data_IF_642998386130
#
_entry.id   IF_642998386130
#
_cell.length_a   1.000
_cell.length_b   1.000
_cell.length_c   1.000
_cell.angle_alpha   90.00
_cell.angle_beta   90.00
_cell.angle_gamma   90.00
#
_symmetry.space_group_name_H-M   'P 1'
#
loop_
_entity.id
_entity.type
_entity.pdbx_description
1 polymer ?
#
# COMPACT_ATOMS: atom_id res chain seq x y z
N UNK A 1 -8.56 -2.30 -14.66
CA UNK A 1 -7.17 -1.52 -14.80
C UNK A 1 -6.19 -0.70 -13.43
N UNK A 2 -5.13 -0.60 -13.91
CA UNK A 2 -4.07 -0.75 -12.63
C UNK A 2 -3.49 0.30 -12.84
N UNK A 3 -2.88 1.14 -12.08
CA UNK A 3 -1.59 1.94 -12.14
C UNK A 3 -0.80 1.84 -10.73
N UNK A 4 0.89 2.25 -11.04
CA UNK A 4 1.39 1.54 -10.23
C UNK A 4 1.98 3.25 -10.26
N UNK A 5 1.56 3.27 -8.55
CA UNK A 5 1.56 4.56 -7.78
C UNK A 5 2.93 4.01 -6.56
N UNK A 6 4.06 5.15 -5.73
CA UNK A 6 4.88 5.44 -5.41
C UNK A 6 4.08 5.75 -4.06
N UNK A 7 4.13 4.68 -3.00
CA UNK A 7 3.77 5.21 -1.40
C UNK A 7 4.71 6.37 -1.17
N UNK A 8 3.51 7.90 -0.56
CA UNK A 8 3.53 8.69 -0.29
C UNK A 8 4.23 8.71 1.23
N UNK A 9 3.27 8.31 1.76
CA UNK A 9 2.98 8.06 3.42
C UNK A 9 2.26 6.97 3.94
N UNK A 10 2.84 6.01 5.16
CA UNK A 10 1.58 5.00 5.50
C UNK A 10 2.52 4.87 6.77
N UNK A 11 1.95 4.37 7.77
CA UNK A 11 1.77 3.61 8.68
C UNK A 11 3.10 2.81 8.82
N UNK A 12 3.92 3.76 10.16
CA UNK A 12 4.96 2.31 10.26
C UNK A 12 4.79 0.80 10.53
N UNK A 13 4.92 -0.19 9.66
CA UNK A 13 4.36 -1.54 10.51
C UNK A 13 4.47 -1.69 11.70
N UNK A 14 3.54 -2.14 12.14
CA UNK A 14 3.71 -2.60 13.82
C UNK A 14 3.90 -3.87 14.20
N UNK A 15 5.02 -4.24 14.87
CA UNK A 15 5.92 -5.74 14.93
C UNK A 15 4.98 -6.39 16.04
N UNK A 16 4.40 -7.57 15.43
CA UNK A 16 3.29 -8.20 17.03
C UNK A 16 2.38 -8.03 16.33
N UNK A 17 1.74 -7.40 15.46
CA UNK A 17 0.33 -6.79 15.39
C UNK A 17 0.07 -7.39 13.72
N UNK A 18 0.74 -8.58 13.47
CA UNK A 18 0.67 -9.36 12.32
C UNK A 18 0.33 -10.20 12.29
N UNK A 19 -0.59 -11.18 13.65
CA UNK A 19 -0.83 -12.05 13.55
C UNK A 19 -2.44 -12.27 12.60
N UNK A 20 -3.32 -11.13 12.29
CA UNK A 20 -3.56 -11.41 11.57
C UNK A 20 -4.00 -11.26 10.07
N UNK A 21 -2.76 -10.56 9.73
CA UNK A 21 -2.76 -10.57 8.64
C UNK A 21 -2.86 -9.45 8.21
N UNK A 22 -2.56 -7.95 8.87
CA UNK A 22 -3.53 -6.67 9.30
C UNK A 22 -2.85 -6.03 7.98
N UNK A 23 -3.67 -5.33 7.86
CA UNK A 23 -3.42 -4.34 6.54
C UNK A 23 -3.48 -2.68 7.43
N UNK A 24 -2.83 -1.72 6.43
CA UNK A 24 -2.65 -0.45 7.13
C UNK A 24 -2.64 0.53 6.02
N UNK A 25 -3.59 1.59 6.34
CA UNK A 25 -3.55 2.88 5.08
C UNK A 25 -2.39 3.15 4.85
N UNK A 26 -2.20 3.53 3.21
CA UNK A 26 -1.30 4.35 3.21
C UNK A 26 -1.43 5.09 1.76
N UNK A 27 -0.79 6.18 2.10
CA UNK A 27 -1.34 7.42 1.04
C UNK A 27 -0.43 7.65 0.09
N UNK A 28 -0.89 7.14 -1.00
CA UNK A 28 -0.13 7.93 -2.52
C UNK A 28 0.10 8.45 -3.00
N UNK A 29 0.93 8.83 -3.96
CA UNK A 29 1.54 10.08 -4.94
C UNK A 29 0.53 11.08 -4.93
N UNK A 30 -0.92 10.02 -5.35
CA UNK A 30 -1.83 10.71 -6.15
C UNK A 30 -2.84 11.70 -5.22
N UNK A 31 -2.32 11.04 -3.50
CA UNK A 31 -3.34 11.69 -2.70
C UNK A 31 -4.47 10.45 -2.11
N UNK A 32 -4.43 9.26 -3.23
CA UNK A 32 -5.26 8.56 -2.97
C UNK A 32 -5.23 7.65 -1.51
N UNK A 33 -6.14 6.81 -0.92
CA UNK A 33 -5.50 6.26 0.29
C UNK A 33 -5.74 4.91 -0.27
N UNK A 34 -4.97 3.86 0.21
CA UNK A 34 -5.28 2.69 0.27
C UNK A 34 -4.95 1.65 0.55
N UNK A 35 -5.62 0.56 1.50
CA UNK A 35 -5.18 -0.53 2.40
C UNK A 35 -3.96 -1.49 1.68
N UNK A 36 -2.83 -1.41 2.81
CA UNK A 36 -2.04 -1.61 1.95
C UNK A 36 -1.16 -3.17 3.24
N UNK A 37 -0.87 -3.83 2.06
CA UNK A 37 -0.15 -5.14 3.42
C UNK A 37 1.36 -4.39 4.47
N UNK A 38 1.49 -4.53 6.09
CA UNK A 38 2.13 -4.06 6.68
C UNK A 38 3.49 -4.14 6.35
N UNK A 39 3.94 -5.01 5.69
CA UNK A 39 5.70 -4.93 5.19
C UNK A 39 5.34 -4.00 3.69
N UNK A 40 4.30 -2.95 3.76
CA UNK A 40 4.62 -1.78 2.11
C UNK A 40 5.20 -0.64 3.37
N UNK A 41 6.19 -0.48 2.38
CA UNK A 41 6.99 1.31 3.51
C UNK A 41 6.97 2.10 2.06
N UNK A 42 7.47 3.29 3.15
CA UNK A 42 7.63 4.90 2.34
C UNK A 42 8.01 4.17 0.69
N UNK A 43 8.14 5.21 -0.37
CA UNK A 43 8.68 4.97 -1.22
C UNK A 43 8.80 3.82 -2.14
N UNK A 44 7.54 2.37 -1.68
CA UNK A 44 7.66 1.29 -2.51
C UNK A 44 6.83 1.50 -3.53
N UNK A 45 6.75 1.21 -5.06
CA UNK A 45 5.95 1.05 -5.86
C UNK A 45 4.72 0.27 -6.01
N UNK A 46 3.64 -0.09 -5.92
CA UNK A 46 2.67 -0.72 -6.07
C UNK A 46 1.13 -0.28 -7.00
N UNK A 47 0.92 -2.04 -7.34
CA UNK A 47 0.14 -1.35 -8.22
C UNK A 47 -1.84 -1.62 -7.57
N UNK A 48 -1.93 -0.69 -8.29
CA UNK A 48 -3.12 -0.04 -7.73
C UNK A 48 -4.46 -0.56 -8.17
N UNK A 49 -5.83 -0.94 -8.38
CA UNK A 49 -7.11 -0.51 -9.30
C UNK A 49 -8.02 -0.02 -8.64
N UNK A 50 -7.51 1.04 -9.93
CA UNK A 50 -8.06 2.30 -9.92
C UNK A 50 -9.77 2.55 -9.80
N UNK A 51 -10.45 1.12 -10.19
CA UNK A 51 -11.94 1.42 -10.17
C UNK A 51 -12.63 1.18 -8.39
N UNK A 52 -11.46 0.76 -7.65
CA UNK A 52 -11.84 0.36 -6.29
C UNK A 52 -10.38 0.82 -5.15
N UNK A 53 -9.47 1.66 -5.68
CA UNK A 53 -8.56 2.06 -5.31
C UNK A 53 -7.92 0.98 -4.05
N UNK A 54 -7.40 -0.40 -4.69
CA UNK A 54 -7.82 -0.87 -4.06
C UNK A 54 -5.75 -1.83 -4.49
N UNK A 55 -5.71 -2.14 -3.30
CA UNK A 55 -4.06 -2.53 -3.51
C UNK A 55 -3.92 -3.81 -4.43
N UNK A 56 -3.28 -4.31 -5.38
CA UNK A 56 -2.87 -5.74 -6.54
C UNK A 56 -1.98 -6.25 -5.87
N UNK A 57 -1.00 -5.22 -5.70
CA UNK A 57 0.38 -6.05 -5.20
C UNK A 57 1.41 -4.72 -5.60
N UNK A 58 2.80 -5.56 -5.22
CA UNK A 58 4.09 -4.82 -5.04
C UNK A 58 4.38 -4.88 -6.69
N UNK A 59 4.71 -3.50 -6.98
CA UNK A 59 5.52 -3.72 -8.05
C UNK A 59 7.23 -3.71 -8.02
N UNK A 60 7.58 -5.21 -8.00
CA UNK A 60 9.20 -5.07 -7.81
C UNK A 60 9.92 -5.02 -9.20
N UNK A 61 10.71 -4.62 -8.80
CA UNK A 61 11.72 -4.87 -10.34
C UNK A 61 12.98 -6.27 -10.04
#
# INVERSE_FOLDING_TARGET
>A
NSVVLEIKETDPGVKGDTASGGTKPAILETGAQVMVPLFISIGEKIRVDTRNDSYLGRETQ
#
